data_IF_109003020794
#
_entry.id   IF_109003020794
#
_cell.length_a   1.000
_cell.length_b   1.000
_cell.length_c   1.000
_cell.angle_alpha   90.00
_cell.angle_beta   90.00
_cell.angle_gamma   90.00
#
_symmetry.space_group_name_H-M   'P 1'
#
loop_
_entity.id
_entity.type
_entity.pdbx_description
1 polymer ?
#
# COMPACT_ATOMS: atom_id res chain seq x y z
N UNK A 1 -5.61 27.86 -33.21
CA UNK A 1 -5.20 27.56 -32.38
C UNK A 1 -4.03 26.99 -32.21
N UNK A 2 -3.14 27.33 -31.75
CA UNK A 2 -1.93 26.74 -31.64
C UNK A 2 -1.29 25.85 -30.61
N UNK A 3 -0.89 25.01 -31.09
CA UNK A 3 -0.61 23.19 -30.21
C UNK A 3 0.46 24.31 -29.93
N UNK A 4 0.95 24.16 -28.45
CA UNK A 4 2.22 24.53 -28.16
C UNK A 4 2.92 23.17 -27.87
N UNK A 5 3.96 22.60 -29.24
CA UNK A 5 4.92 21.72 -28.92
C UNK A 5 5.59 21.83 -27.79
N UNK A 6 5.74 21.47 -26.71
CA UNK A 6 6.75 21.25 -25.72
C UNK A 6 7.96 20.88 -26.21
N UNK A 7 9.02 21.64 -26.61
CA UNK A 7 10.39 21.18 -26.91
C UNK A 7 10.69 21.01 -25.65
N UNK A 8 10.99 19.85 -25.11
CA UNK A 8 12.32 18.88 -24.20
C UNK A 8 13.49 19.21 -25.03
N UNK A 9 14.03 20.04 -24.25
CA UNK A 9 15.88 20.67 -24.18
C UNK A 9 16.51 19.57 -23.73
N UNK A 10 17.15 18.49 -24.43
CA UNK A 10 18.35 17.33 -24.06
C UNK A 10 18.72 18.04 -22.63
N UNK A 11 18.09 17.98 -21.37
CA UNK A 11 18.67 17.68 -20.01
C UNK A 11 18.65 16.05 -20.02
N UNK A 12 20.34 15.07 -19.82
CA UNK A 12 19.88 13.85 -19.78
C UNK A 12 18.85 13.44 -18.84
N UNK A 13 18.05 12.74 -18.64
CA UNK A 13 16.92 11.88 -17.79
C UNK A 13 17.67 11.51 -16.76
N UNK A 14 17.81 12.11 -15.48
CA UNK A 14 19.09 12.16 -14.35
C UNK A 14 18.50 10.21 -13.94
N UNK A 15 17.16 9.92 -14.41
CA UNK A 15 16.52 8.81 -13.57
C UNK A 15 17.24 7.35 -14.50
N UNK A 16 17.30 7.69 -15.67
CA UNK A 16 18.07 7.05 -16.51
C UNK A 16 18.57 5.54 -16.46
N UNK A 17 19.83 6.30 -15.34
CA UNK A 17 20.66 5.41 -14.85
C UNK A 17 20.37 4.63 -13.79
N UNK A 18 19.42 4.77 -13.23
CA UNK A 18 18.51 3.75 -12.50
C UNK A 18 17.95 2.51 -13.10
N UNK A 19 17.78 2.22 -14.18
CA UNK A 19 17.15 1.25 -14.69
C UNK A 19 18.09 0.29 -14.89
N UNK A 20 19.35 0.43 -15.07
CA UNK A 20 20.15 -0.52 -14.66
C UNK A 20 20.88 -0.72 -13.05
N UNK A 21 19.55 -0.63 -12.26
CA UNK A 21 19.78 -1.31 -10.82
C UNK A 21 18.58 -2.33 -11.21
N UNK A 22 17.76 -2.62 -12.11
CA UNK A 22 16.86 -3.32 -12.18
C UNK A 22 17.16 -4.35 -13.62
N UNK A 23 16.75 -5.74 -12.87
CA UNK A 23 17.03 -6.88 -14.51
C UNK A 23 15.79 -6.96 -15.03
N UNK A 24 15.44 -6.13 -15.87
CA UNK A 24 14.51 -5.98 -17.11
C UNK A 24 14.22 -6.92 -18.27
N UNK A 25 13.16 -8.28 -18.93
CA UNK A 25 13.53 -8.20 -19.91
C UNK A 25 13.71 -7.14 -20.96
N UNK A 26 14.43 -7.61 -21.88
CA UNK A 26 14.95 -6.89 -23.00
C UNK A 26 14.01 -6.25 -24.10
N UNK A 27 13.24 -7.64 -24.04
CA UNK A 27 11.78 -7.25 -25.04
C UNK A 27 10.76 -7.11 -24.83
N UNK A 28 10.53 -6.46 -23.72
CA UNK A 28 9.15 -6.14 -23.02
C UNK A 28 9.53 -4.77 -22.50
N UNK A 29 8.15 -4.33 -22.77
CA UNK A 29 7.54 -2.68 -21.79
C UNK A 29 6.88 -3.70 -21.13
N UNK A 30 7.38 -2.59 -19.80
CA UNK A 30 6.46 -3.50 -18.11
C UNK A 30 6.05 -2.00 -17.74
N UNK A 31 5.02 -1.70 -17.86
CA UNK A 31 4.46 -0.84 -17.20
C UNK A 31 3.79 -1.20 -15.69
N UNK A 32 3.16 -2.38 -15.24
CA UNK A 32 2.47 -2.98 -14.14
C UNK A 32 3.43 -2.67 -12.66
N UNK A 33 4.53 -2.08 -12.67
CA UNK A 33 5.00 -1.50 -11.82
C UNK A 33 4.49 -1.46 -10.34
N UNK A 34 3.41 -0.94 -10.23
CA UNK A 34 2.44 -0.63 -8.97
C UNK A 34 1.57 -2.01 -8.55
N UNK A 35 2.14 -3.07 -9.45
CA UNK A 35 1.46 -4.58 -9.15
C UNK A 35 2.48 -5.34 -8.36
N UNK A 36 3.51 -5.37 -8.90
CA UNK A 36 4.69 -5.75 -9.22
C UNK A 36 5.59 -5.13 -9.64
N UNK A 37 6.74 -4.57 -8.69
CA UNK A 37 8.21 -3.66 -9.33
C UNK A 37 8.78 -4.74 -9.53
N UNK A 38 9.77 -4.51 -10.48
CA UNK A 38 10.55 -5.02 -11.34
C UNK A 38 11.72 -5.51 -10.44
N UNK A 39 12.48 -7.14 -10.95
CA UNK A 39 13.39 -6.84 -9.24
C UNK A 39 14.77 -6.16 -9.94
N UNK A 40 15.15 -5.78 -8.51
CA UNK A 40 16.08 -4.89 -8.30
C UNK A 40 17.86 -5.83 -7.96
N UNK A 41 18.86 -5.60 -8.69
CA UNK A 41 19.82 -6.32 -8.59
C UNK A 41 20.22 -7.25 -7.10
N UNK A 42 20.20 -5.88 -6.54
CA UNK A 42 20.67 -5.97 -4.73
C UNK A 42 19.73 -7.18 -3.81
N UNK A 43 18.73 -6.76 -4.52
CA UNK A 43 17.50 -7.74 -3.85
C UNK A 43 18.10 -9.40 -3.75
N UNK A 44 18.41 -9.60 -4.74
CA UNK A 44 19.21 -10.95 -4.98
C UNK A 44 20.09 -11.68 -4.13
N UNK A 45 20.94 -10.51 -4.06
CA UNK A 45 22.65 -10.33 -2.37
C UNK A 45 21.99 -10.64 -1.63
N UNK A 46 20.75 -9.40 -1.05
CA UNK A 46 20.28 -9.20 0.15
C UNK A 46 19.39 -10.57 0.50
N UNK A 47 18.82 -11.16 -0.47
CA UNK A 47 17.98 -11.82 0.04
C UNK A 47 18.83 -13.52 0.51
N UNK A 48 19.99 -14.04 -0.33
CA UNK A 48 21.33 -14.73 -0.46
C UNK A 48 21.33 -14.98 0.98
N UNK A 49 21.59 -13.49 1.38
CA UNK A 49 22.52 -13.21 2.83
C UNK A 49 21.57 -13.52 4.07
N UNK A 50 20.47 -12.87 3.72
CA UNK A 50 19.22 -13.38 4.94
C UNK A 50 19.04 -14.65 5.25
N UNK A 51 18.76 -15.29 3.88
CA UNK A 51 18.56 -17.51 4.02
C UNK A 51 19.86 -17.76 4.82
N UNK A 52 21.28 -17.59 3.98
CA UNK A 52 22.24 -18.30 4.37
C UNK A 52 22.92 -17.94 5.19
N UNK A 53 23.21 -16.71 5.61
CA UNK A 53 23.63 -16.49 6.69
C UNK A 53 22.90 -16.06 8.20
N UNK A 54 22.07 -14.91 7.99
CA UNK A 54 21.27 -14.63 9.14
C UNK A 54 20.26 -15.87 9.39
N UNK A 55 20.00 -16.45 8.74
CA UNK A 55 18.71 -17.56 8.99
C UNK A 55 19.52 -18.67 9.21
N UNK A 56 20.48 -19.28 8.58
CA UNK A 56 21.19 -20.64 7.83
C UNK A 56 22.44 -20.75 9.17
N UNK A 57 23.24 -19.51 9.37
CA UNK A 57 24.21 -19.38 10.20
C UNK A 57 23.97 -18.69 11.63
N UNK A 58 23.21 -18.25 12.05
CA UNK A 58 22.75 -17.49 13.31
C UNK A 58 21.81 -17.48 13.94
N UNK A 59 20.78 -18.31 12.88
CA UNK A 59 19.23 -19.25 13.71
C UNK A 59 18.85 -17.54 14.62
N UNK A 60 18.60 -18.43 15.86
CA UNK A 60 17.77 -17.42 16.92
C UNK A 60 18.42 -16.30 17.10
N UNK A 61 19.93 -15.92 16.89
CA UNK A 61 20.47 -14.83 17.32
C UNK A 61 20.87 -13.91 16.54
N UNK A 62 19.79 -14.06 15.22
CA UNK A 62 19.70 -12.99 14.54
C UNK A 62 18.74 -11.95 14.54
N UNK A 63 17.70 -12.13 15.41
CA UNK A 63 16.55 -11.27 15.88
C UNK A 63 17.58 -10.23 16.37
N UNK A 64 18.67 -10.66 17.25
CA UNK A 64 19.02 -9.06 17.43
C UNK A 64 20.33 -8.74 17.28
N UNK A 65 21.41 -9.83 16.73
CA UNK A 65 22.63 -9.91 15.67
C UNK A 65 22.53 -8.63 14.60
N UNK A 66 20.84 -9.30 14.11
CA UNK A 66 20.78 -8.29 12.62
C UNK A 66 19.71 -7.57 12.40
N UNK A 67 19.22 -7.17 13.77
CA UNK A 67 17.80 -5.93 14.21
C UNK A 67 16.68 -6.49 13.59
N UNK A 68 16.38 -7.53 13.28
CA UNK A 68 15.43 -7.99 12.69
C UNK A 68 13.57 -7.50 13.17
N UNK A 69 13.98 -7.58 14.45
CA UNK A 69 13.10 -6.43 15.46
C UNK A 69 12.77 -5.03 15.11
N UNK A 70 13.59 -4.64 14.33
CA UNK A 70 13.83 -3.25 14.13
C UNK A 70 13.49 -2.80 12.98
N UNK A 71 13.33 -3.68 11.87
CA UNK A 71 13.47 -4.19 10.63
C UNK A 71 11.84 -3.35 9.96
N UNK A 72 10.94 -3.37 10.30
CA UNK A 72 9.78 -2.84 10.44
C UNK A 72 9.66 -1.25 10.07
N UNK A 73 9.89 -0.90 11.61
CA UNK A 73 10.39 0.69 11.64
C UNK A 73 11.58 1.52 10.64
N UNK A 74 12.63 0.34 10.70
CA UNK A 74 14.08 1.31 9.30
C UNK A 74 13.76 0.85 8.15
N UNK A 75 12.33 -0.03 7.54
CA UNK A 75 12.08 0.36 6.38
C UNK A 75 10.74 1.42 6.45
N UNK A 76 10.37 1.62 7.23
CA UNK A 76 9.46 2.86 7.39
C UNK A 76 9.95 4.08 7.38
N UNK A 77 11.11 4.11 8.40
CA UNK A 77 11.56 5.55 8.23
C UNK A 77 12.08 5.72 6.87
N UNK A 78 12.81 4.91 6.13
CA UNK A 78 12.68 5.42 4.36
C UNK A 78 11.61 5.16 3.45
N UNK A 79 10.96 4.95 3.94
CA UNK A 79 9.30 5.14 3.21
C UNK A 79 8.49 6.88 3.57
N UNK A 80 9.12 7.02 4.63
CA UNK A 80 8.04 8.53 5.73
C UNK A 80 8.67 9.45 4.75
N UNK A 81 9.86 9.97 3.76
CA UNK A 81 9.52 11.16 3.49
C UNK A 81 9.28 11.13 2.04
N UNK A 82 9.06 10.01 1.39
CA UNK A 82 8.75 9.49 -0.08
C UNK A 82 7.35 10.08 0.32
N UNK A 83 6.78 9.45 1.56
CA UNK A 83 5.23 9.70 1.27
C UNK A 83 4.90 11.14 2.02
N UNK A 84 5.24 11.90 2.97
CA UNK A 84 5.42 12.95 3.35
C UNK A 84 5.25 12.83 4.90
N UNK A 85 5.59 11.80 5.46
CA UNK A 85 5.14 11.43 6.81
C UNK A 85 6.27 11.87 7.26
N UNK A 86 6.23 11.99 9.04
CA UNK A 86 7.80 12.50 9.33
C UNK A 86 8.13 10.81 9.71
N UNK A 87 9.31 10.87 10.95
CA UNK A 87 9.70 9.84 11.36
C UNK A 87 8.95 9.37 13.12
N UNK A 88 8.79 8.39 12.92
CA UNK A 88 7.97 7.00 13.77
C UNK A 88 6.55 7.21 13.17
N UNK A 89 6.35 7.51 11.96
CA UNK A 89 5.05 7.87 11.60
C UNK A 89 4.14 6.40 10.62
N UNK A 90 5.50 5.61 10.03
CA UNK A 90 5.45 4.96 9.17
C UNK A 90 6.28 2.73 9.96
N UNK A 91 5.33 2.54 9.60
CA UNK A 91 5.83 1.11 9.83
C UNK A 91 5.61 0.31 8.50
N UNK A 92 6.60 -0.73 8.05
CA UNK A 92 6.36 -1.76 7.02
C UNK A 92 6.06 -3.35 7.60
N UNK A 93 4.48 -3.63 7.81
CA UNK A 93 4.33 -4.68 8.36
C UNK A 93 3.07 -5.34 7.64
N UNK A 94 3.13 -7.12 7.53
CA UNK A 94 2.12 -7.72 7.30
C UNK A 94 1.80 -7.08 5.51
N UNK A 95 0.44 -7.56 5.27
CA UNK A 95 -0.40 -7.38 3.83
C UNK A 95 -0.88 -6.15 3.97
N UNK A 96 -1.27 -5.81 2.89
CA UNK A 96 -2.47 -4.73 2.68
C UNK A 96 -3.82 -5.43 3.28
N UNK A 97 -4.25 -6.98 2.82
CA UNK A 97 -5.36 -7.05 3.58
C UNK A 97 -5.53 -7.34 4.94
N UNK A 98 -4.49 -7.94 5.92
CA UNK A 98 -4.34 -7.81 7.10
C UNK A 98 -4.34 -6.18 7.44
N UNK A 99 -3.75 -5.14 7.06
CA UNK A 99 -3.28 -3.84 7.64
C UNK A 99 -4.44 -3.26 7.37
N UNK A 100 -5.21 -3.26 6.51
CA UNK A 100 -6.53 -2.96 6.12
C UNK A 100 -7.60 -3.54 7.10
N UNK A 101 -7.78 -4.48 7.21
CA UNK A 101 -9.02 -5.32 8.60
C UNK A 101 -8.65 -4.77 9.93
N UNK A 102 -6.92 -4.41 10.41
CA UNK A 102 -6.69 -3.80 11.56
C UNK A 102 -7.24 -2.25 11.41
N UNK A 103 -7.31 -1.32 10.15
CA UNK A 103 -7.23 -0.38 10.34
C UNK A 103 -8.24 0.20 10.70
N UNK A 104 -9.40 -0.97 9.52
CA UNK A 104 -10.86 -0.87 10.26
C UNK A 104 -11.36 -0.82 10.88
N UNK A 105 -10.96 -2.13 11.84
CA UNK A 105 -11.61 -2.39 12.80
C UNK A 105 -11.35 -1.36 14.02
N UNK A 106 -9.73 -0.69 14.00
CA UNK A 106 -9.62 0.57 14.58
C UNK A 106 -10.19 1.74 14.67
N UNK A 107 -10.31 2.07 13.15
CA UNK A 107 -11.09 3.27 13.05
C UNK A 107 -12.29 3.12 12.84
N UNK A 108 -13.09 1.71 13.32
CA UNK A 108 -14.58 1.92 13.87
C UNK A 108 -14.75 2.36 15.38
N UNK A 109 -13.90 2.32 16.62
CA UNK A 109 -13.86 2.46 17.29
C UNK A 109 -13.88 3.72 17.87
N UNK A 110 -12.74 4.84 16.74
CA UNK A 110 -12.57 6.22 16.67
C UNK A 110 -13.85 6.95 16.89
N UNK A 111 -15.38 6.14 16.42
CA UNK A 111 -16.43 6.80 16.19
C UNK A 111 -17.67 6.42 17.08
N UNK A 112 -17.50 6.26 17.98
CA UNK A 112 -18.67 5.80 18.98
C UNK A 112 -20.18 6.11 18.54
N UNK A 113 -20.78 4.68 18.50
CA UNK A 113 -22.17 5.10 18.11
C UNK A 113 -22.11 5.65 16.23
N UNK A 114 -21.49 5.29 15.65
CA UNK A 114 -21.27 5.20 14.25
C UNK A 114 -20.83 4.08 13.18
N UNK A 115 -21.39 3.13 12.51
CA UNK A 115 -21.14 2.04 12.30
C UNK A 115 -20.64 1.82 10.96
N UNK A 116 -21.00 2.75 9.88
CA UNK A 116 -21.35 2.30 8.58
C UNK A 116 -19.55 2.60 8.01
N UNK A 117 -19.44 1.40 7.04
CA UNK A 117 -18.43 1.47 6.20
C UNK A 117 -18.16 1.72 5.14
N UNK A 118 -18.17 2.71 4.57
CA UNK A 118 -18.99 3.32 3.09
C UNK A 118 -17.72 3.58 2.37
N UNK A 119 -18.06 2.68 1.04
CA UNK A 119 -16.59 2.98 0.00
C UNK A 119 -17.14 2.97 -1.52
N UNK A 120 -16.75 2.63 -2.28
CA UNK A 120 -16.80 2.65 -3.72
C UNK A 120 -17.02 1.31 -3.92
N UNK A 121 -18.33 1.05 -4.87
CA UNK A 121 -18.83 0.04 -5.23
C UNK A 121 -17.87 -0.92 -6.50
N UNK A 122 -17.01 0.25 -6.81
CA UNK A 122 -15.71 -0.83 -7.54
C UNK A 122 -14.59 -0.39 -7.32
N UNK A 123 -14.20 -0.58 -6.01
CA UNK A 123 -13.15 -0.56 -4.62
C UNK A 123 -12.29 -2.03 -4.91
N UNK A 124 -11.26 -1.76 -4.65
CA UNK A 124 -10.26 -3.18 -4.73
C UNK A 124 -10.75 -4.43 -4.28
N UNK A 125 -11.54 -5.46 -4.96
CA UNK A 125 -11.94 -6.24 -4.84
C UNK A 125 -12.01 -7.50 -2.93
N UNK A 126 -10.66 -7.16 -2.99
CA UNK A 126 -9.85 -7.86 -1.89
C UNK A 126 -10.28 -6.86 -0.23
N UNK A 127 -10.22 -5.39 -0.66
CA UNK A 127 -10.60 -4.62 0.32
C UNK A 127 -11.95 -4.83 0.74
N UNK A 128 -12.83 -4.76 -0.43
CA UNK A 128 -14.51 -4.93 0.12
C UNK A 128 -14.50 -6.02 0.71
N UNK A 129 -13.88 -7.12 0.55
CA UNK A 129 -13.46 -8.64 1.37
C UNK A 129 -13.65 -8.42 2.45
N UNK A 130 -12.33 -7.38 2.55
CA UNK A 130 -11.72 -7.63 4.61
C UNK A 130 -13.06 -6.30 5.16
N UNK A 131 -13.79 -5.26 4.26
CA UNK A 131 -14.86 -4.82 5.04
C UNK A 131 -15.96 -5.75 5.23
N UNK A 132 -16.36 -6.60 4.03
CA UNK A 132 -17.28 -7.59 4.44
C UNK A 132 -17.16 -8.89 5.39
N UNK A 133 -15.79 -9.46 5.75
CA UNK A 133 -15.47 -10.24 6.52
C UNK A 133 -15.86 -9.31 8.46
N UNK A 134 -14.81 -8.18 8.34
CA UNK A 134 -15.86 -7.16 9.30
C UNK A 134 -17.05 -6.91 10.16
N UNK A 135 -17.92 -6.88 8.88
CA UNK A 135 -19.39 -6.91 8.77
C UNK A 135 -19.91 -8.12 9.76
N UNK A 136 -19.57 -9.40 8.62
CA UNK A 136 -19.96 -10.72 9.58
C UNK A 136 -19.27 -11.04 10.55
N UNK A 137 -18.21 -10.62 11.18
CA UNK A 137 -17.44 -11.20 12.42
C UNK A 137 -18.25 -10.15 13.20
N UNK A 138 -18.20 -8.90 13.16
CA UNK A 138 -19.08 -7.82 14.37
C UNK A 138 -20.75 -8.07 13.95
N UNK A 139 -21.28 -7.98 13.71
CA UNK A 139 -23.03 -7.92 13.10
C UNK A 139 -23.13 -6.43 12.90
N UNK A 140 -24.31 -6.61 11.76
CA UNK A 140 -24.23 -5.48 11.39
C UNK A 140 -25.06 -4.24 12.07
N UNK A 141 -25.15 -4.29 13.35
CA UNK A 141 -25.65 -3.21 14.65
C UNK A 141 -24.48 -2.60 15.18
N UNK A 142 -22.98 -3.40 14.75
CA UNK A 142 -21.42 -2.76 14.98
C UNK A 142 -21.16 -2.34 13.71
N UNK A 143 -20.88 -2.89 12.86
CA UNK A 143 -19.97 -2.38 11.35
C UNK A 143 -21.24 -2.78 9.90
N UNK A 144 -21.53 -1.92 9.57
CA UNK A 144 -21.94 -2.67 8.09
C UNK A 144 -21.30 -1.96 6.88
N UNK A 145 -21.16 -2.76 5.71
CA UNK A 145 -20.67 -1.91 4.73
C UNK A 145 -21.87 -1.61 4.09
N UNK A 146 -21.60 0.26 2.93
CA UNK A 146 -22.18 0.60 2.47
C UNK A 146 -21.57 1.12 1.11
N UNK A 147 -22.25 0.46 0.08
CA UNK A 147 -21.48 0.82 -1.10
C UNK A 147 -21.92 1.58 -1.95
N UNK A 148 -21.62 2.82 -2.94
CA UNK A 148 -21.95 3.62 -3.69
C UNK A 148 -20.70 3.66 -4.68
N UNK A 149 -21.43 4.13 -5.66
CA UNK A 149 -21.05 4.85 -6.70
C UNK A 149 -20.11 5.61 -6.80
N UNK A 150 -18.52 6.21 -7.48
CA UNK A 150 -18.17 7.80 -7.29
C UNK A 150 -18.62 8.63 -7.11
N UNK A 151 -19.50 8.56 -7.62
CA UNK A 151 -20.58 9.92 -8.27
C UNK A 151 -21.91 10.16 -6.69
N UNK A 152 -22.18 8.98 -6.65
CA UNK A 152 -23.08 8.93 -5.74
C UNK A 152 -22.73 9.00 -3.82
N UNK A 153 -20.95 9.28 -3.57
CA UNK A 153 -20.42 9.07 -2.34
C UNK A 153 -20.23 9.76 -1.81
N UNK A 154 -20.36 11.26 -2.40
CA UNK A 154 -20.64 12.35 -1.21
C UNK A 154 -22.10 12.38 -0.68
N UNK A 155 -22.86 12.08 -1.34
CA UNK A 155 -24.36 12.51 -1.14
C UNK A 155 -24.64 10.89 -0.43
N UNK A 156 -23.86 9.58 -0.29
CA UNK A 156 -23.78 8.93 0.91
C UNK A 156 -23.50 9.02 2.08
N UNK A 157 -22.40 9.85 2.49
CA UNK A 157 -21.98 10.23 3.33
C UNK A 157 -23.06 10.92 4.60
N UNK A 158 -23.27 10.35 5.73
CA UNK A 158 -23.98 10.92 6.38
C UNK A 158 -23.25 10.75 8.02
N UNK A 159 -23.75 10.96 9.17
CA UNK A 159 -23.93 10.78 10.54
C UNK A 159 -23.72 9.54 10.81
N UNK A 160 -24.02 8.56 10.15
CA UNK A 160 -23.57 7.04 10.87
C UNK A 160 -22.57 6.67 10.24
N UNK A 161 -22.06 7.16 9.17
CA UNK A 161 -20.63 6.68 8.51
C UNK A 161 -19.13 7.06 9.51
N UNK A 162 -18.79 5.74 10.24
CA UNK A 162 -17.54 6.31 11.00
C UNK A 162 -15.96 6.01 9.79
N UNK A 163 -16.31 5.38 8.40
CA UNK A 163 -15.03 5.16 8.14
C UNK A 163 -15.03 5.20 6.66
N UNK A 164 -14.62 6.30 5.65
CA UNK A 164 -14.49 6.47 4.37
C UNK A 164 -13.72 5.66 3.95
N UNK A 165 -13.73 4.33 3.23
CA UNK A 165 -12.41 3.15 2.85
C UNK A 165 -12.73 3.86 1.11
N UNK A 166 -11.15 4.51 0.91
CA UNK A 166 -10.60 4.45 -0.81
C UNK A 166 -9.55 4.09 -1.20
N UNK A 167 -9.36 4.02 -2.45
CA UNK A 167 -8.28 3.21 -3.20
C UNK A 167 -8.36 4.57 -3.82
N UNK A 168 -6.73 5.13 -3.48
CA UNK A 168 -5.85 5.86 -4.40
C UNK A 168 -4.77 5.30 -4.98
N UNK A 169 -4.96 4.61 -6.60
CA UNK A 169 -5.93 5.45 -7.61
C UNK A 169 -6.99 4.14 -7.55
N UNK A 170 -7.88 4.28 -8.45
CA UNK A 170 -8.37 2.80 -9.13
C UNK A 170 -7.75 2.29 -10.09
N UNK A 171 -7.71 1.00 -10.15
CA UNK A 171 -7.06 0.19 -10.62
C UNK A 171 -7.06 -0.22 -11.89
N UNK A 172 -8.39 0.20 -12.26
CA UNK A 172 -9.12 0.05 -13.79
C UNK A 172 -8.89 0.70 -14.58
N UNK A 173 -9.29 2.05 -14.57
CA UNK A 173 -8.84 3.69 -14.95
C UNK A 173 -7.82 4.98 -14.63
N UNK A 174 -7.04 4.64 -12.86
CA UNK A 174 -6.80 5.47 -12.72
C UNK A 174 -7.15 6.63 -11.81
N UNK A 175 -8.44 6.50 -12.34
CA UNK A 175 -9.11 7.54 -11.46
C UNK A 175 -9.31 7.68 -9.78
#
# INVERSE_FOLDING_TARGET
MSTRVMNTQNGGDSLSSLRELFEMPKDRIYLNGNSLGPLQTRVQQRLKEAVSVEWGEDLITSWNKHNWMDLPNKVGEKIAPIIGAASGQVICCDSISINLFKLLASALQLRPGRTKILSEIDNFPTDLYAAQGLEQLLGKSRCSLALSSGKGLTAAMNDDVAVLMLSHVNFRDGS
#
